data_IF_766556734400
#
_entry.id   IF_766556734400
#
_cell.length_a   1.000
_cell.length_b   1.000
_cell.length_c   1.000
_cell.angle_alpha   90.00
_cell.angle_beta   90.00
_cell.angle_gamma   90.00
#
_symmetry.space_group_name_H-M   'P 1'
#
loop_
_entity.id
_entity.type
_entity.pdbx_description
1 polymer ?
#
# COMPACT_ATOMS: atom_id res chain seq x y z
N UNK A 1 -3.64 1.75 5.50
CA UNK A 1 -4.93 2.12 5.22
C UNK A 1 -5.78 2.99 3.51
N UNK A 2 -5.45 4.11 3.19
CA UNK A 2 -5.87 4.52 2.24
C UNK A 2 -5.72 3.58 0.73
N UNK A 3 -5.29 3.46 0.63
CA UNK A 3 -4.90 2.08 -0.55
C UNK A 3 -5.78 1.15 -0.93
N UNK A 4 -6.13 0.83 0.69
CA UNK A 4 -7.47 -0.20 0.70
C UNK A 4 -8.46 0.14 0.16
N UNK A 5 -8.82 1.42 0.70
CA UNK A 5 -10.29 2.28 0.57
C UNK A 5 -10.27 2.37 -0.76
N UNK A 6 -9.28 2.79 -1.67
CA UNK A 6 -9.03 3.12 -3.21
C UNK A 6 -9.36 1.78 -4.05
N UNK A 7 -8.96 0.53 -3.39
CA UNK A 7 -9.22 -0.30 -4.57
C UNK A 7 -10.48 -1.06 -3.69
N UNK A 8 -10.98 -0.67 -2.38
CA UNK A 8 -12.59 -1.29 -1.98
C UNK A 8 -13.58 -0.24 -3.20
N UNK A 9 -13.06 1.20 -3.04
CA UNK A 9 -14.06 1.75 -3.74
C UNK A 9 -13.96 1.15 -5.60
N UNK A 10 -12.94 1.12 -5.91
CA UNK A 10 -12.98 0.39 -7.18
C UNK A 10 -13.56 -0.47 -7.82
N UNK A 11 -13.85 -1.74 -6.77
CA UNK A 11 -14.21 -3.03 -6.55
C UNK A 11 -15.77 -2.82 -6.39
N UNK A 12 -16.18 -1.80 -5.31
CA UNK A 12 -17.79 -0.77 -5.47
C UNK A 12 -18.28 -0.61 -6.54
N UNK A 13 -17.03 0.42 -7.50
CA UNK A 13 -17.77 0.60 -8.69
C UNK A 13 -18.29 -0.31 -9.80
N UNK A 14 -17.30 -1.35 -9.68
CA UNK A 14 -17.61 -2.72 -10.33
C UNK A 14 -16.35 -3.00 -11.09
N UNK A 15 -14.90 -2.98 -10.90
CA UNK A 15 -13.95 -3.35 -11.29
C UNK A 15 -13.85 -4.59 -11.27
N UNK A 16 -13.72 -5.61 -12.04
CA UNK A 16 -13.86 -7.30 -12.37
C UNK A 16 -12.32 -7.27 -11.55
N UNK A 17 -11.21 -6.70 -11.88
CA UNK A 17 -9.67 -6.58 -11.24
C UNK A 17 -9.22 -5.26 -10.77
N UNK A 18 -8.39 -4.91 -9.97
CA UNK A 18 -8.05 -3.94 -9.48
C UNK A 18 -6.67 -4.38 -9.15
N UNK A 19 -5.36 -3.39 -10.10
CA UNK A 19 -4.26 -3.43 -9.94
C UNK A 19 -4.09 -2.33 -9.27
N UNK A 20 -2.52 -2.28 -8.60
CA UNK A 20 -2.28 -1.03 -7.95
C UNK A 20 -0.27 -1.29 -8.24
N UNK A 21 -0.15 0.11 -9.20
CA UNK A 21 1.23 -0.15 -9.28
C UNK A 21 1.67 0.92 -8.83
N UNK A 22 2.94 1.14 -7.68
CA UNK A 22 3.64 2.20 -7.16
C UNK A 22 4.62 2.50 -7.75
N UNK A 23 4.44 4.01 -8.35
CA UNK A 23 5.70 4.89 -8.70
C UNK A 23 6.83 4.93 -7.65
N UNK A 24 6.97 4.55 -6.87
CA UNK A 24 8.24 4.71 -5.33
C UNK A 24 8.10 2.88 -5.45
N UNK A 25 9.39 3.00 -4.67
CA UNK A 25 10.04 1.68 -4.20
C UNK A 25 9.55 1.54 -2.95
N UNK A 26 9.48 -0.03 -1.94
CA UNK A 26 8.71 0.03 -1.39
C UNK A 26 9.10 0.46 0.23
N UNK A 27 8.40 1.39 0.81
CA UNK A 27 8.92 2.46 2.03
C UNK A 27 8.73 1.28 3.18
N UNK A 28 10.13 1.38 3.04
CA UNK A 28 10.59 0.37 5.04
C UNK A 28 11.19 1.33 5.86
N UNK A 29 11.25 2.05 5.73
CA UNK A 29 11.72 3.04 6.74
C UNK A 29 11.83 4.79 6.52
N UNK A 30 11.84 4.90 8.08
CA UNK A 30 10.82 6.26 8.15
C UNK A 30 12.20 7.64 7.19
N UNK A 31 11.69 8.49 6.78
CA UNK A 31 12.86 9.57 6.30
C UNK A 31 13.35 10.19 7.28
N UNK A 32 14.41 10.17 7.88
CA UNK A 32 15.25 10.89 8.73
C UNK A 32 16.09 12.99 8.75
N UNK A 33 15.54 12.98 7.03
CA UNK A 33 16.03 14.06 6.74
C UNK A 33 15.16 15.19 6.20
N UNK A 34 14.12 15.40 7.30
CA UNK A 34 12.81 16.27 6.95
C UNK A 34 11.54 16.34 6.61
N UNK A 35 11.59 15.02 6.00
CA UNK A 35 10.16 14.64 5.11
C UNK A 35 9.35 13.96 6.20
N UNK A 36 8.56 14.64 6.57
CA UNK A 36 7.30 13.48 7.73
C UNK A 36 6.86 12.76 6.81
N UNK A 37 7.02 11.41 7.64
CA UNK A 37 6.60 10.09 7.45
C UNK A 37 6.31 9.63 8.85
N UNK A 38 5.41 8.53 8.67
CA UNK A 38 5.12 7.67 10.13
C UNK A 38 6.12 6.95 10.46
N UNK A 39 6.39 6.31 11.50
CA UNK A 39 6.87 5.27 12.61
C UNK A 39 7.17 3.88 11.66
N UNK A 40 7.90 3.43 11.65
CA UNK A 40 8.84 2.33 10.50
C UNK A 40 7.35 1.14 10.87
N UNK A 41 6.68 0.84 11.42
CA UNK A 41 5.46 -0.13 11.88
C UNK A 41 4.06 0.71 11.50
N UNK A 42 4.44 1.63 11.39
CA UNK A 42 2.77 2.41 10.45
C UNK A 42 2.96 2.13 8.94
N UNK A 43 4.41 2.00 8.27
CA UNK A 43 4.41 1.67 6.98
C UNK A 43 4.05 0.07 6.32
N UNK A 44 2.56 0.33 5.71
CA UNK A 44 2.34 -0.95 5.47
C UNK A 44 3.80 -2.14 4.94
N UNK A 45 4.45 -1.49 3.93
CA UNK A 45 5.44 -2.48 3.55
C UNK A 45 6.95 -2.64 4.29
N UNK A 46 6.44 -2.30 5.80
CA UNK A 46 7.81 -2.62 6.62
C UNK A 46 7.36 -4.06 7.09
N UNK A 47 8.84 -4.90 7.30
CA UNK A 47 8.64 -6.34 7.65
C UNK A 47 7.75 -7.25 6.66
N UNK A 48 6.95 -6.41 5.38
CA UNK A 48 6.23 -7.61 4.96
C UNK A 48 6.95 -7.67 3.25
N UNK A 49 6.56 -8.52 2.52
CA UNK A 49 6.68 -8.49 1.10
C UNK A 49 5.48 -8.09 0.59
N UNK A 50 6.33 -8.15 -0.76
CA UNK A 50 4.90 -7.81 -2.24
C UNK A 50 3.69 -8.22 -1.88
N UNK A 51 3.47 -9.75 -1.70
CA UNK A 51 2.77 -10.55 -1.34
C UNK A 51 1.67 -9.89 -0.25
N UNK A 52 2.50 -10.33 0.99
CA UNK A 52 1.94 -9.91 1.79
C UNK A 52 1.25 -8.71 1.61
N UNK A 53 1.32 -7.56 1.46
CA UNK A 53 1.03 -5.70 1.04
C UNK A 53 0.19 -6.37 0.56
N UNK A 54 0.07 -6.95 -1.10
CA UNK A 54 -1.29 -7.50 -1.53
C UNK A 54 -2.31 -7.98 -1.14
N UNK A 55 -2.28 -8.63 -0.28
CA UNK A 55 -3.52 -9.24 0.08
C UNK A 55 -4.30 -8.44 1.28
N UNK A 56 -2.89 -7.43 2.26
CA UNK A 56 -3.57 -6.32 2.90
C UNK A 56 -4.27 -5.43 2.51
N UNK A 57 -3.99 -4.84 1.26
CA UNK A 57 -4.54 -4.31 0.60
C UNK A 57 -5.54 -4.35 -0.22
N UNK A 58 -5.88 -5.91 -0.28
CA UNK A 58 -6.93 -6.46 -1.34
C UNK A 58 -6.52 -6.26 -2.84
N UNK A 59 -5.92 -6.09 -3.79
CA UNK A 59 -5.82 -5.69 -4.36
C UNK A 59 -5.23 -7.03 -5.77
N UNK A 60 -5.50 -7.65 -6.58
CA UNK A 60 -5.47 -8.05 -7.21
C UNK A 60 -3.82 -8.66 -7.88
N UNK A 61 -3.36 -7.20 -8.38
CA UNK A 61 -1.17 -7.33 -8.37
C UNK A 61 -1.10 -5.83 -7.76
#
# INVERSE_FOLDING_TARGET
>A
TTSREIVQMAREAGARKVYLASAAPPVRYPNVYGIDMPTAEELVAHGRTAEEVRELIGADA
#
